data_IF_170531252815
#
_entry.id   IF_170531252815
#
_cell.length_a   1.000
_cell.length_b   1.000
_cell.length_c   1.000
_cell.angle_alpha   90.00
_cell.angle_beta   90.00
_cell.angle_gamma   90.00
#
_symmetry.space_group_name_H-M   'P 1'
#
loop_
_entity.id
_entity.type
_entity.pdbx_description
1 polymer ?
#
# COMPACT_ATOMS: atom_id res chain seq x y z
N UNK A 1 16.29 -42.32 -44.56
CA UNK A 1 16.78 -41.33 -45.55
C UNK A 1 17.09 -40.06 -45.44
N UNK A 2 18.16 -39.68 -45.97
CA UNK A 2 18.76 -38.50 -46.96
C UNK A 2 17.98 -37.40 -47.03
N UNK A 3 18.49 -36.31 -46.94
CA UNK A 3 19.84 -35.48 -47.73
C UNK A 3 19.55 -33.94 -47.35
N UNK A 4 21.29 -33.73 -46.63
CA UNK A 4 22.12 -32.78 -47.68
C UNK A 4 21.30 -31.04 -47.92
N UNK A 5 22.03 -30.03 -47.89
CA UNK A 5 23.21 -29.87 -47.81
C UNK A 5 23.16 -28.80 -48.00
N UNK A 6 24.03 -28.00 -46.85
CA UNK A 6 25.33 -27.26 -47.23
C UNK A 6 25.23 -25.90 -48.07
N UNK A 7 25.52 -24.91 -47.77
CA UNK A 7 26.40 -24.13 -48.02
C UNK A 7 26.77 -22.44 -47.85
N UNK A 8 27.66 -22.41 -47.15
CA UNK A 8 28.59 -21.65 -47.44
C UNK A 8 28.86 -20.35 -48.17
N UNK A 9 29.30 -19.16 -47.72
CA UNK A 9 30.57 -18.24 -48.25
C UNK A 9 30.40 -17.04 -47.47
N UNK A 10 30.92 -16.73 -46.91
CA UNK A 10 32.68 -15.99 -47.06
C UNK A 10 32.98 -14.97 -47.60
N UNK A 11 33.49 -14.28 -46.89
CA UNK A 11 34.14 -13.11 -46.83
C UNK A 11 34.17 -11.35 -47.06
N UNK A 12 34.03 -11.24 -46.03
CA UNK A 12 35.37 -9.96 -46.21
C UNK A 12 35.87 -8.71 -46.10
N UNK A 13 35.46 -7.70 -46.17
CA UNK A 13 36.85 -6.96 -46.15
C UNK A 13 37.30 -5.96 -45.61
N UNK A 14 37.68 -5.96 -44.55
CA UNK A 14 38.70 -4.81 -43.81
C UNK A 14 38.95 -3.54 -44.70
N UNK A 15 38.75 -2.32 -44.13
CA UNK A 15 39.20 -1.40 -44.17
C UNK A 15 39.90 -0.18 -42.75
N UNK A 16 40.78 -0.26 -42.67
CA UNK A 16 41.04 0.96 -41.89
C UNK A 16 40.85 2.56 -42.54
N UNK A 17 40.20 2.91 -41.08
CA UNK A 17 40.89 4.62 -41.15
C UNK A 17 40.90 5.11 -39.87
N UNK A 18 42.48 4.83 -39.20
CA UNK A 18 42.88 5.42 -38.09
C UNK A 18 42.98 6.81 -38.49
N UNK A 19 42.33 7.53 -37.47
CA UNK A 19 42.07 9.03 -37.51
C UNK A 19 41.58 9.49 -35.80
N UNK A 20 42.85 9.86 -35.54
CA UNK A 20 43.11 10.34 -34.16
C UNK A 20 42.57 11.75 -33.98
N UNK A 21 41.94 11.72 -33.56
CA UNK A 21 41.51 13.44 -32.52
C UNK A 21 40.94 13.11 -31.40
N UNK A 22 41.99 13.54 -30.43
CA UNK A 22 41.84 14.03 -29.45
C UNK A 22 40.21 14.28 -28.56
N UNK A 23 39.98 13.62 -27.23
CA UNK A 23 39.55 14.41 -26.15
C UNK A 23 37.95 14.73 -26.40
N UNK A 24 37.01 13.95 -26.16
CA UNK A 24 35.98 14.28 -24.90
C UNK A 24 35.78 13.20 -24.71
N UNK A 25 35.95 13.00 -22.84
CA UNK A 25 34.96 11.84 -21.91
C UNK A 25 33.99 12.07 -22.09
N UNK A 26 33.80 11.07 -23.25
CA UNK A 26 32.15 10.62 -23.19
C UNK A 26 32.00 9.62 -22.31
N UNK A 27 31.64 10.71 -20.75
CA UNK A 27 30.41 10.25 -19.67
C UNK A 27 29.68 9.63 -20.19
N UNK A 28 29.56 8.12 -19.56
CA UNK A 28 28.45 7.28 -20.22
C UNK A 28 27.60 7.77 -19.34
N UNK A 29 26.00 8.81 -19.75
CA UNK A 29 25.23 9.41 -19.65
C UNK A 29 24.08 8.04 -19.27
N UNK A 30 24.60 7.98 -18.05
CA UNK A 30 23.96 7.16 -17.15
C UNK A 30 22.85 8.26 -16.76
N UNK A 31 21.60 8.00 -17.90
CA UNK A 31 20.44 7.99 -17.26
C UNK A 31 19.77 7.12 -16.86
N UNK A 32 20.13 7.54 -15.31
CA UNK A 32 19.18 6.24 -14.53
C UNK A 32 17.53 6.93 -14.48
N UNK A 33 16.86 5.76 -15.15
CA UNK A 33 15.83 5.59 -15.39
C UNK A 33 15.25 5.29 -13.80
N UNK A 34 15.08 6.94 -13.59
CA UNK A 34 14.96 6.99 -11.94
C UNK A 34 13.60 6.38 -12.09
N UNK A 35 13.54 4.79 -11.35
CA UNK A 35 12.23 4.56 -11.33
C UNK A 35 11.45 5.47 -10.29
N UNK A 36 10.30 5.91 -10.81
CA UNK A 36 9.76 6.73 -9.84
C UNK A 36 9.52 6.50 -8.86
N UNK A 37 9.76 7.09 -7.84
CA UNK A 37 9.91 6.45 -6.15
C UNK A 37 8.19 6.75 -6.05
N UNK A 38 7.99 5.20 -5.14
CA UNK A 38 6.76 5.48 -5.20
C UNK A 38 5.99 6.17 -4.48
N UNK A 39 5.15 6.64 -4.47
CA UNK A 39 4.62 8.18 -4.31
C UNK A 39 4.08 7.91 -3.29
N UNK A 40 4.77 8.36 -1.37
CA UNK A 40 4.88 8.72 -0.16
C UNK A 40 3.51 8.89 -0.15
N UNK A 41 2.14 8.39 0.55
CA UNK A 41 1.09 9.12 0.62
C UNK A 41 1.47 9.54 2.21
N UNK A 42 1.14 11.14 2.48
CA UNK A 42 1.01 11.86 3.10
C UNK A 42 0.89 11.03 4.32
N UNK A 43 1.88 11.74 5.45
CA UNK A 43 1.00 11.43 6.84
C UNK A 43 0.45 12.15 6.96
N UNK A 44 -0.48 12.25 7.60
CA UNK A 44 -1.73 12.87 8.36
C UNK A 44 -1.36 12.73 10.01
N UNK A 45 -2.00 13.92 10.34
CA UNK A 45 -1.62 13.93 12.12
C UNK A 45 -2.92 12.90 12.42
N UNK A 46 -2.82 11.74 13.53
CA UNK A 46 -3.68 11.18 13.98
C UNK A 46 -3.79 12.04 15.65
N UNK A 47 -5.31 12.18 15.14
CA UNK A 47 -6.22 12.69 16.81
C UNK A 47 -5.79 12.08 17.89
N UNK A 48 -5.38 12.38 19.09
CA UNK A 48 -6.15 11.50 20.61
C UNK A 48 -7.59 10.88 20.85
N UNK A 49 -7.84 10.00 20.58
CA UNK A 49 -8.93 9.46 20.37
C UNK A 49 -9.71 9.39 22.40
N UNK A 50 -10.23 10.03 22.87
CA UNK A 50 -10.93 9.68 23.76
C UNK A 50 -12.56 9.06 23.77
N UNK A 51 -12.86 8.18 24.39
CA UNK A 51 -14.14 7.57 24.28
C UNK A 51 -15.16 8.50 24.79
N UNK A 52 -16.36 8.75 24.17
CA UNK A 52 -17.18 9.37 24.37
C UNK A 52 -18.52 8.93 26.01
N UNK A 53 -18.60 9.09 26.41
CA UNK A 53 -19.91 9.09 27.65
C UNK A 53 -20.97 7.90 27.02
N UNK A 54 -21.62 8.53 25.77
CA UNK A 54 -22.52 8.01 25.13
C UNK A 54 -21.64 7.01 24.25
N UNK A 55 -22.46 5.49 23.85
CA UNK A 55 -22.01 4.57 23.09
C UNK A 55 -23.04 5.45 21.45
N UNK A 56 -23.63 6.05 21.16
CA UNK A 56 -24.39 6.89 20.27
C UNK A 56 -23.71 7.14 19.18
N UNK A 57 -23.97 7.29 17.86
CA UNK A 57 -23.02 7.86 16.82
C UNK A 57 -23.76 8.76 15.93
N UNK A 58 -23.10 9.73 15.25
CA UNK A 58 -23.73 10.24 13.63
C UNK A 58 -23.99 9.35 13.16
N UNK A 59 -24.36 9.52 11.96
CA UNK A 59 -24.48 9.15 10.90
C UNK A 59 -23.07 9.08 9.77
N UNK A 60 -22.82 10.58 10.08
CA UNK A 60 -21.04 10.98 9.24
C UNK A 60 -20.19 9.95 9.86
N UNK A 61 -20.29 9.93 11.31
CA UNK A 61 -19.33 8.57 11.93
C UNK A 61 -19.63 7.01 11.18
N UNK A 62 -20.85 6.77 10.70
CA UNK A 62 -20.92 5.51 10.68
C UNK A 62 -20.29 5.61 9.17
N UNK A 63 -20.50 6.63 8.44
CA UNK A 63 -19.87 6.29 7.18
C UNK A 63 -18.39 6.79 7.22
N UNK A 64 -17.69 7.17 7.91
CA UNK A 64 -16.42 7.15 7.88
C UNK A 64 -16.10 5.72 8.25
N UNK A 65 -16.48 5.05 9.30
CA UNK A 65 -16.29 3.45 9.75
C UNK A 65 -16.53 2.50 8.79
N UNK A 66 -17.66 3.08 8.08
CA UNK A 66 -17.60 2.07 7.07
C UNK A 66 -16.87 1.96 5.93
N UNK A 67 -16.40 3.60 5.79
CA UNK A 67 -15.20 3.77 4.94
C UNK A 67 -13.60 2.70 5.39
N UNK A 68 -13.88 3.20 6.50
CA UNK A 68 -12.09 2.55 7.44
C UNK A 68 -12.32 1.13 7.25
N UNK A 69 -13.72 0.45 7.16
CA UNK A 69 -13.62 -1.24 7.22
C UNK A 69 -13.61 -1.64 5.96
N UNK A 70 -14.04 -1.07 4.93
CA UNK A 70 -13.53 -1.66 3.62
C UNK A 70 -11.80 -1.47 3.26
N UNK A 71 -11.74 -0.18 3.80
CA UNK A 71 -10.02 -0.10 3.19
C UNK A 71 -9.10 -0.32 4.33
N UNK A 72 -9.37 -1.38 5.58
CA UNK A 72 -8.86 -1.76 6.58
C UNK A 72 -8.36 -3.32 5.64
N UNK A 73 -9.96 -3.91 5.12
CA UNK A 73 -9.97 -5.44 4.80
C UNK A 73 -8.65 -5.26 3.87
N UNK A 74 -8.63 -4.55 3.06
CA UNK A 74 -7.34 -4.41 1.49
C UNK A 74 -6.50 -4.20 2.41
N UNK A 75 -6.25 -3.48 3.19
CA UNK A 75 -4.55 -3.13 3.96
C UNK A 75 -4.69 -4.15 5.25
N UNK A 76 -5.44 -5.37 5.20
CA UNK A 76 -5.02 -6.54 5.79
C UNK A 76 -4.14 -7.52 5.27
N UNK A 77 -5.28 -7.23 3.69
CA UNK A 77 -4.79 -8.29 2.48
C UNK A 77 -3.40 -8.21 2.06
N UNK A 78 -2.70 -6.67 2.15
CA UNK A 78 -1.80 -6.47 1.22
C UNK A 78 -0.33 -6.94 2.32
N UNK A 79 -0.92 -6.50 3.69
CA UNK A 79 0.26 -6.66 4.39
C UNK A 79 0.30 -8.09 5.34
N UNK A 80 -0.58 -9.22 4.65
CA UNK A 80 -0.89 -10.54 5.05
C UNK A 80 0.65 -11.45 4.68
N UNK A 81 0.66 -11.31 2.97
CA UNK A 81 1.79 -11.59 2.67
C UNK A 81 3.49 -11.56 3.08
N UNK A 82 3.06 -9.57 3.90
CA UNK A 82 4.96 -9.36 4.43
C UNK A 82 5.03 -9.84 5.40
N UNK A 83 4.15 -10.07 6.55
CA UNK A 83 3.99 -10.47 7.88
C UNK A 83 4.35 -12.38 7.92
N UNK A 84 3.21 -13.10 6.84
CA UNK A 84 3.35 -14.16 6.81
C UNK A 84 4.93 -14.63 6.34
N UNK A 85 5.46 -13.70 5.67
CA UNK A 85 7.07 -14.26 4.90
C UNK A 85 8.33 -13.42 5.97
N UNK A 86 7.49 -12.63 6.98
CA UNK A 86 8.97 -12.10 7.26
C UNK A 86 9.82 -13.20 8.10
N UNK A 87 10.75 -12.69 8.26
CA UNK A 87 12.12 -13.23 9.57
C UNK A 87 11.47 -13.19 11.04
N UNK A 88 11.64 -14.03 11.71
CA UNK A 88 11.85 -13.94 13.06
C UNK A 88 11.89 -12.58 13.75
N UNK A 89 13.39 -12.50 13.44
CA UNK A 89 13.67 -10.65 13.76
C UNK A 89 13.02 -9.96 13.11
N UNK A 90 12.34 -9.60 12.39
CA UNK A 90 11.69 -8.68 11.37
C UNK A 90 10.07 -8.53 11.74
N UNK A 91 9.65 -9.35 11.79
CA UNK A 91 8.05 -9.84 12.43
C UNK A 91 7.72 -8.66 12.98
N UNK A 92 7.88 -8.11 14.32
CA UNK A 92 7.83 -6.83 14.80
C UNK A 92 7.84 -5.83 14.76
N UNK A 93 8.72 -5.49 13.62
CA UNK A 93 9.12 -4.22 12.80
C UNK A 93 8.15 -4.13 11.87
N UNK A 94 7.57 -5.30 10.76
CA UNK A 94 6.67 -5.59 10.08
C UNK A 94 5.19 -5.45 11.18
N UNK A 95 4.66 -5.70 11.94
CA UNK A 95 3.47 -5.37 12.63
C UNK A 95 3.35 -4.01 13.52
N UNK A 96 4.59 -3.71 13.74
CA UNK A 96 5.02 -1.99 14.18
C UNK A 96 4.31 -1.24 12.75
N UNK A 97 4.84 -1.54 11.95
CA UNK A 97 4.87 -0.73 10.33
C UNK A 97 2.78 -0.92 10.01
N UNK A 98 2.23 -1.99 10.05
CA UNK A 98 1.47 -2.22 9.89
C UNK A 98 0.57 -1.94 10.58
N UNK A 99 0.69 -1.54 11.73
CA UNK A 99 -0.27 -0.71 13.34
C UNK A 99 -0.35 0.58 13.16
N UNK A 100 0.39 1.58 12.51
CA UNK A 100 0.96 2.57 11.90
C UNK A 100 0.13 2.81 10.57
N UNK A 101 0.55 2.09 9.67
CA UNK A 101 -0.40 1.78 8.42
C UNK A 101 -2.40 2.05 8.75
N UNK A 102 -2.58 1.01 9.79
CA UNK A 102 -3.84 1.17 10.38
C UNK A 102 -4.60 2.41 10.69
N UNK A 103 -3.82 3.29 11.48
CA UNK A 103 -3.84 4.04 12.18
C UNK A 103 -3.93 5.48 11.47
N UNK A 104 -3.23 5.26 10.92
CA UNK A 104 -2.65 6.57 9.68
C UNK A 104 -4.32 6.14 8.45
N UNK A 105 -4.11 5.20 8.08
CA UNK A 105 -5.56 4.72 7.32
C UNK A 105 -6.93 5.17 7.88
N UNK A 106 -7.39 4.95 9.07
CA UNK A 106 -8.39 5.61 10.02
C UNK A 106 -8.51 6.98 9.79
N UNK A 107 -7.02 7.87 10.80
CA UNK A 107 -6.88 9.14 10.30
C UNK A 107 -7.25 9.27 9.03
N UNK A 108 -6.95 9.64 7.65
CA UNK A 108 -7.09 9.92 6.36
C UNK A 108 -9.02 10.02 6.01
N UNK A 109 -9.76 8.86 6.35
CA UNK A 109 -11.34 9.08 6.43
C UNK A 109 -11.90 9.33 7.43
N UNK A 110 -11.01 10.32 8.69
CA UNK A 110 -11.86 11.20 9.26
C UNK A 110 -12.14 10.79 10.35
N UNK A 111 -11.50 9.52 11.18
CA UNK A 111 -11.32 8.78 12.64
C UNK A 111 -10.67 9.42 13.32
N UNK A 112 -10.60 9.64 14.63
CA UNK A 112 -9.23 9.51 15.58
C UNK A 112 -8.26 8.01 15.84
N UNK A 113 -7.95 7.88 14.54
CA UNK A 113 -6.97 6.98 14.32
C UNK A 113 -7.93 5.67 14.65
N UNK A 114 -7.07 4.43 14.71
CA UNK A 114 -7.40 2.93 14.82
C UNK A 114 -8.43 3.02 16.47
N UNK A 115 -7.97 3.67 17.40
CA UNK A 115 -8.86 3.66 18.48
C UNK A 115 -10.13 4.01 18.33
N UNK A 116 -10.73 4.94 18.05
CA UNK A 116 -12.12 5.42 17.63
C UNK A 116 -12.97 3.93 16.52
N UNK A 117 -11.82 3.61 15.91
CA UNK A 117 -12.69 2.74 14.81
C UNK A 117 -13.04 1.36 15.92
N UNK A 118 -11.64 0.98 16.75
CA UNK A 118 -12.04 -0.19 17.61
C UNK A 118 -13.49 0.05 18.60
N UNK A 119 -12.97 1.52 19.15
CA UNK A 119 -14.26 1.54 19.98
C UNK A 119 -15.91 1.82 19.38
N UNK A 120 -15.33 1.89 17.70
CA UNK A 120 -16.68 1.57 17.36
C UNK A 120 -17.55 0.38 17.40
N UNK A 121 -16.30 -0.31 16.63
CA UNK A 121 -16.70 -1.42 15.94
C UNK A 121 -17.08 -2.25 17.75
N UNK A 122 -16.91 -2.23 19.10
CA UNK A 122 -16.49 -2.62 20.44
C UNK A 122 -17.74 -2.16 21.10
N UNK A 123 -17.89 -1.05 20.88
CA UNK A 123 -18.91 -0.23 21.57
C UNK A 123 -20.39 0.18 21.05
N UNK A 124 -20.07 1.33 19.98
CA UNK A 124 -20.94 1.36 19.34
C UNK A 124 -21.87 0.54 18.35
N UNK A 125 -21.08 -0.43 17.43
CA UNK A 125 -21.78 -1.36 16.51
C UNK A 125 -23.14 -2.09 17.23
N UNK A 126 -22.33 -3.13 18.71
CA UNK A 126 -23.40 -3.54 19.05
C UNK A 126 -24.78 -2.67 19.92
N UNK A 127 -24.96 -1.52 20.05
CA UNK A 127 -25.63 -1.11 20.64
C UNK A 127 -26.18 -0.95 20.14
N UNK A 128 -28.08 -1.14 20.48
CA UNK A 128 -29.50 -0.62 19.82
C UNK A 128 -29.64 0.64 19.24
N UNK A 129 -28.98 1.44 19.96
CA UNK A 129 -29.63 2.87 19.57
C UNK A 129 -28.66 3.65 17.74
N UNK A 130 -28.02 2.73 17.83
CA UNK A 130 -26.85 2.85 16.44
C UNK A 130 -27.44 2.21 15.26
N UNK A 131 -28.61 1.26 15.52
CA UNK A 131 -29.04 0.24 14.60
C UNK A 131 -29.37 0.37 13.09
N UNK A 132 -30.51 1.70 13.39
CA UNK A 132 -30.49 2.17 12.05
C UNK A 132 -29.63 3.51 11.47
N UNK A 133 -28.54 3.84 12.20
CA UNK A 133 -27.60 4.29 11.48
C UNK A 133 -26.64 3.59 11.19
N UNK A 134 -26.12 2.29 11.46
CA UNK A 134 -25.24 1.35 11.01
C UNK A 134 -26.11 0.84 9.44
N UNK A 135 -27.21 0.66 9.24
CA UNK A 135 -28.27 0.01 8.23
C UNK A 135 -27.93 1.46 7.49
N UNK A 136 -28.34 2.36 7.55
CA UNK A 136 -28.45 3.52 6.66
C UNK A 136 -26.85 3.37 5.71
N UNK A 137 -25.79 3.06 6.25
CA UNK A 137 -24.90 2.84 5.64
C UNK A 137 -24.24 1.77 5.11
N UNK A 138 -25.37 0.55 5.23
CA UNK A 138 -24.64 -0.99 4.83
C UNK A 138 -24.50 -1.65 5.79
N UNK A 139 -23.77 -1.17 6.63
CA UNK A 139 -23.37 -2.25 7.81
C UNK A 139 -24.73 -2.84 8.34
N UNK A 140 -24.62 -3.97 8.65
CA UNK A 140 -25.35 -5.02 9.49
C UNK A 140 -24.99 -5.29 10.60
N UNK A 141 -25.37 -4.79 11.67
CA UNK A 141 -25.17 -5.36 13.04
C UNK A 141 -25.11 -7.03 13.22
N UNK A 142 -24.49 -7.72 13.82
CA UNK A 142 -24.74 -9.14 14.31
C UNK A 142 -25.78 -9.05 15.67
N UNK A 143 -26.88 -9.59 15.23
CA UNK A 143 -28.09 -9.76 16.30
C UNK A 143 -27.33 -10.76 17.32
#
# INVERSE_FOLDING_TARGET
MSKRILVISILAIASFFVACSQGEEATPDMTQQQAAAPKSVPIVTVDQFTAPSSPVITEDQAKRYAKASAALVELGVKWSEKIDNAADGEKVQILNAYNVARDQLCARVGLAGIAEYNWITTVALPDAQNKAVFEAVGIKPAN
#
